data_IF_793438774666
#
_entry.id   IF_793438774666
#
_cell.length_a   1.000
_cell.length_b   1.000
_cell.length_c   1.000
_cell.angle_alpha   90.00
_cell.angle_beta   90.00
_cell.angle_gamma   90.00
#
_symmetry.space_group_name_H-M   'P 1'
#
loop_
_entity.id
_entity.type
_entity.pdbx_description
1 polymer ?
#
# COMPACT_ATOMS: atom_id res chain seq x y z
N UNK A 1 -20.36 33.39 12.89
CA UNK A 1 -19.78 32.30 12.81
C UNK A 1 -19.30 31.49 11.71
N UNK A 2 -18.51 31.03 11.06
CA UNK A 2 -18.06 30.72 10.36
C UNK A 2 -17.93 28.88 10.32
N UNK A 3 -18.57 28.85 9.62
CA UNK A 3 -19.29 27.25 9.04
C UNK A 3 -17.63 26.87 8.09
N UNK A 4 -16.90 26.66 8.79
CA UNK A 4 -15.60 25.52 8.44
C UNK A 4 -16.22 24.63 7.91
N UNK A 5 -16.93 24.11 6.52
CA UNK A 5 -17.23 22.56 6.17
C UNK A 5 -15.72 21.92 6.58
N UNK A 6 -15.70 21.18 7.38
CA UNK A 6 -14.64 20.40 7.58
C UNK A 6 -14.43 19.34 6.47
N UNK A 7 -13.28 19.80 5.89
CA UNK A 7 -13.17 18.55 4.48
C UNK A 7 -13.60 17.69 5.37
N UNK A 8 -14.39 16.47 4.80
CA UNK A 8 -14.32 14.97 5.06
C UNK A 8 -12.86 14.19 5.27
N UNK A 9 -13.22 13.60 6.48
CA UNK A 9 -11.86 12.50 6.88
C UNK A 9 -11.08 12.12 6.05
N UNK A 10 -10.01 12.36 5.79
CA UNK A 10 -9.04 11.58 5.43
C UNK A 10 -7.65 10.49 5.63
N UNK A 11 -8.26 9.06 6.57
CA UNK A 11 -7.14 8.68 7.23
C UNK A 11 -6.08 7.64 6.48
N UNK A 12 -5.16 8.12 6.94
CA UNK A 12 -3.95 7.59 6.40
C UNK A 12 -4.20 6.22 7.06
N UNK A 13 -4.05 5.03 6.33
CA UNK A 13 -4.12 3.58 6.93
C UNK A 13 -3.11 3.31 6.44
N UNK A 14 -2.50 2.45 8.06
CA UNK A 14 -1.34 1.19 7.71
C UNK A 14 -1.27 -0.07 8.15
N UNK A 15 -1.52 -1.11 7.56
CA UNK A 15 -1.11 -2.03 7.62
C UNK A 15 -0.11 -2.95 8.39
N UNK A 16 0.05 -3.87 9.64
CA UNK A 16 0.81 -4.56 9.59
C UNK A 16 0.62 -6.28 9.02
N UNK A 17 1.66 -7.15 9.03
CA UNK A 17 1.82 -8.09 8.38
C UNK A 17 0.33 -9.42 8.70
N UNK A 18 0.30 -9.01 9.63
CA UNK A 18 -0.90 -9.48 10.03
C UNK A 18 -2.27 -8.81 10.13
N UNK A 19 -2.73 -7.21 9.44
CA UNK A 19 -3.23 -6.62 9.78
C UNK A 19 -4.05 -6.29 8.67
N UNK A 20 -3.96 -7.40 7.22
CA UNK A 20 -4.40 -7.09 6.04
C UNK A 20 -6.34 -6.90 5.97
N UNK A 21 -7.04 -7.71 6.82
CA UNK A 21 -8.45 -7.98 7.16
C UNK A 21 -8.95 -6.95 7.75
N UNK A 22 -8.57 -6.58 8.98
CA UNK A 22 -8.81 -5.11 9.06
C UNK A 22 -8.39 -4.17 8.42
N UNK A 23 -7.37 -3.96 7.64
CA UNK A 23 -7.09 -3.16 6.67
C UNK A 23 -8.33 -3.17 5.28
N UNK A 24 -8.52 -4.12 5.02
CA UNK A 24 -10.14 -4.16 3.98
C UNK A 24 -11.01 -3.79 4.78
N UNK A 25 -11.62 -3.81 5.79
CA UNK A 25 -12.73 -3.51 6.72
C UNK A 25 -12.57 -1.86 6.92
N UNK A 26 -11.58 -1.10 7.03
CA UNK A 26 -11.23 0.21 7.29
C UNK A 26 -11.64 0.76 6.16
N UNK A 27 -10.74 0.07 4.60
CA UNK A 27 -11.45 0.80 3.83
C UNK A 27 -12.74 0.62 3.08
N UNK A 28 -13.62 -0.47 3.60
CA UNK A 28 -15.37 -0.45 3.06
C UNK A 28 -15.69 0.30 3.86
N UNK A 29 -15.42 0.57 5.67
CA UNK A 29 -15.95 1.49 6.04
C UNK A 29 -15.49 2.73 5.13
N UNK A 30 -14.36 3.07 5.49
CA UNK A 30 -14.20 4.60 4.49
C UNK A 30 -15.08 4.83 3.28
N UNK A 31 -14.91 4.11 2.69
CA UNK A 31 -15.82 3.85 1.19
C UNK A 31 -17.22 4.07 1.36
N UNK A 32 -18.06 3.68 2.63
CA UNK A 32 -19.47 3.58 2.72
C UNK A 32 -19.82 4.94 3.02
N UNK A 33 -18.78 5.64 4.23
CA UNK A 33 -18.93 7.21 4.70
C UNK A 33 -18.41 8.21 3.59
N UNK A 34 -18.20 7.66 2.26
CA UNK A 34 -17.58 8.51 1.23
C UNK A 34 -15.92 8.91 1.59
N UNK A 35 -15.49 8.84 2.46
CA UNK A 35 -14.09 8.74 2.83
C UNK A 35 -12.79 8.58 1.90
N UNK A 36 -11.93 9.07 2.17
CA UNK A 36 -11.17 8.67 0.52
C UNK A 36 -9.83 8.75 2.16
N UNK A 37 -8.99 7.70 1.39
CA UNK A 37 -7.23 7.25 2.70
C UNK A 37 -6.65 8.58 1.75
N UNK A 38 -5.58 8.97 2.70
CA UNK A 38 -4.58 9.97 2.50
C UNK A 38 -3.75 8.84 1.92
N UNK A 39 -2.96 9.75 0.77
CA UNK A 39 -2.18 9.01 -0.17
C UNK A 39 0.02 8.95 1.23
N UNK A 40 -0.17 10.37 1.70
CA UNK A 40 0.71 10.51 2.60
C UNK A 40 0.43 11.33 4.11
N UNK A 41 1.56 10.86 4.92
CA UNK A 41 0.88 11.22 6.47
C UNK A 41 0.78 12.71 6.35
N UNK A 42 1.68 13.56 5.43
CA UNK A 42 1.70 14.86 5.43
C UNK A 42 0.29 15.49 5.35
N UNK A 43 -0.69 14.58 4.45
CA UNK A 43 -1.89 15.35 4.14
C UNK A 43 -3.43 15.07 5.19
N UNK A 44 -2.48 14.34 5.96
CA UNK A 44 -4.29 14.47 7.46
C UNK A 44 -3.21 14.18 8.68
N UNK A 45 -4.26 14.18 9.82
CA UNK A 45 -3.89 14.04 11.26
C UNK A 45 -4.37 12.73 11.74
N UNK A 46 -5.16 11.82 11.04
CA UNK A 46 -6.16 11.00 11.07
C UNK A 46 -5.18 9.98 10.82
N UNK A 47 -4.50 9.00 12.12
CA UNK A 47 -3.71 7.63 11.46
C UNK A 47 -4.44 6.40 12.24
N UNK A 48 -4.83 5.46 11.12
CA UNK A 48 -5.32 3.86 11.62
C UNK A 48 -4.20 3.41 11.34
N UNK A 49 -4.46 2.30 12.17
CA UNK A 49 -3.51 1.24 12.29
C UNK A 49 -3.86 -0.01 12.33
N UNK A 50 -3.90 -1.17 11.26
CA UNK A 50 -4.49 -2.53 11.07
C UNK A 50 -3.37 -3.38 11.54
N UNK A 51 -4.27 -4.59 12.33
CA UNK A 51 -3.44 -5.68 12.73
C UNK A 51 -2.49 -4.98 13.72
N UNK A 52 -1.43 -6.01 14.32
CA UNK A 52 -0.95 -5.88 15.38
C UNK A 52 1.08 -5.75 14.78
N UNK A 53 1.95 -4.66 15.05
CA UNK A 53 3.07 -4.29 14.25
C UNK A 53 3.98 -4.98 14.91
N UNK A 54 4.80 -5.63 14.20
CA UNK A 54 6.27 -5.48 15.23
C UNK A 54 7.13 -4.22 15.53
N UNK A 55 8.12 -4.75 15.95
CA UNK A 55 9.29 -3.82 16.88
C UNK A 55 9.62 -2.48 15.46
N UNK A 56 10.15 -3.44 14.76
CA UNK A 56 10.59 -2.67 12.99
C UNK A 56 9.61 -1.65 12.83
N UNK A 57 8.35 -2.41 12.62
CA UNK A 57 7.20 -1.51 11.71
C UNK A 57 6.27 -0.53 12.72
N UNK A 58 6.63 -0.72 14.18
CA UNK A 58 5.88 0.01 15.13
C UNK A 58 6.82 1.63 15.27
N UNK A 59 8.06 0.88 15.22
CA UNK A 59 9.21 2.52 14.87
C UNK A 59 9.01 2.96 13.98
N UNK A 60 8.50 2.58 12.99
CA UNK A 60 8.61 3.18 11.51
C UNK A 60 7.06 4.14 11.90
N UNK A 61 6.00 3.39 12.11
CA UNK A 61 4.98 4.23 12.40
C UNK A 61 4.96 5.50 13.26
N UNK A 62 5.87 5.57 14.68
CA UNK A 62 6.21 6.39 15.35
C UNK A 62 6.89 7.32 14.87
N UNK A 63 7.96 7.18 13.64
CA UNK A 63 8.29 8.24 13.15
C UNK A 63 7.69 8.59 11.93
N UNK A 64 6.63 7.97 11.34
CA UNK A 64 5.32 8.45 10.42
C UNK A 64 4.08 9.61 11.59
N UNK A 65 3.89 9.13 12.60
CA UNK A 65 3.06 9.43 13.45
C UNK A 65 3.55 11.27 14.02
N UNK A 66 5.09 10.92 14.26
CA UNK A 66 5.58 12.70 14.68
C UNK A 66 5.63 13.35 13.68
N UNK A 67 5.83 12.57 12.32
CA UNK A 67 5.83 13.85 11.22
C UNK A 67 4.67 14.21 10.57
N UNK A 68 3.22 14.02 11.27
CA UNK A 68 2.21 14.15 10.81
C UNK A 68 1.34 15.64 11.32
N UNK A 69 0.87 16.06 10.83
CA UNK A 69 0.23 17.69 10.78
C UNK A 69 -0.38 17.64 12.32
N UNK A 70 -0.32 18.15 13.34
CA UNK A 70 -1.97 18.72 14.06
C UNK A 70 -2.57 19.47 13.57
N UNK A 71 -3.91 19.17 14.32
CA UNK A 71 -3.81 18.19 15.46
C UNK A 71 -3.85 16.64 14.82
N UNK A 72 -3.39 15.78 15.45
CA UNK A 72 -3.23 14.05 15.25
C UNK A 72 -3.72 13.30 15.74
N UNK A 73 -4.56 12.02 15.67
CA UNK A 73 -5.22 11.28 16.20
C UNK A 73 -5.21 10.13 15.99
N UNK A 74 -5.09 8.77 16.39
CA UNK A 74 -4.99 7.53 16.30
C UNK A 74 -6.43 7.26 16.37
N UNK A 75 -6.93 6.37 15.12
CA UNK A 75 -8.29 5.83 15.23
C UNK A 75 -7.83 4.31 15.62
N UNK A 76 -8.89 3.91 16.34
CA UNK A 76 -8.84 2.15 16.45
C UNK A 76 -9.47 1.50 14.90
N UNK A 77 -9.10 0.62 14.77
CA UNK A 77 -9.65 0.09 13.00
C UNK A 77 -11.37 -0.24 13.14
N UNK A 78 -11.70 -0.60 14.06
CA UNK A 78 -13.47 -0.43 14.14
C UNK A 78 -13.94 0.49 13.78
N UNK A 79 -13.24 1.88 13.78
CA UNK A 79 -13.74 3.40 13.67
C UNK A 79 -15.28 3.77 14.35
N UNK A 80 -15.91 2.59 15.03
CA UNK A 80 -17.44 2.75 15.85
C UNK A 80 -16.39 3.90 16.98
N UNK A 81 -16.70 4.45 17.08
CA UNK A 81 -16.39 5.84 17.46
C UNK A 81 -15.74 7.09 16.85
N UNK A 82 -15.22 7.43 15.96
CA UNK A 82 -14.89 8.51 14.91
C UNK A 82 -16.21 9.22 14.35
N UNK A 83 -16.84 9.68 15.85
CA UNK A 83 -18.19 10.62 16.35
C UNK A 83 -17.65 12.19 16.08
N UNK A 84 -16.88 13.12 15.01
CA UNK A 84 -16.47 14.05 15.04
C UNK A 84 -17.29 15.27 14.69
N UNK A 85 -18.52 15.08 15.09
CA UNK A 85 -19.06 16.41 15.25
C UNK A 85 -19.38 16.83 16.95
N UNK A 86 -18.68 16.19 17.68
CA UNK A 86 -18.17 17.35 18.92
C UNK A 86 -16.88 16.54 19.58
N UNK A 87 -15.96 17.14 19.24
CA UNK A 87 -14.69 16.87 19.46
C UNK A 87 -14.81 17.55 21.18
N UNK A 88 -15.57 16.91 21.89
CA UNK A 88 -15.44 16.54 23.07
C UNK A 88 -13.93 15.46 23.88
N UNK A 89 -12.41 15.85 23.89
CA UNK A 89 -11.87 15.60 24.01
C UNK A 89 -11.51 14.68 25.32
N UNK A 90 -12.51 14.37 25.77
CA UNK A 90 -12.18 13.32 27.29
C UNK A 90 -13.18 12.14 27.14
N UNK A 91 -13.64 11.51 26.15
CA UNK A 91 -14.27 10.36 26.10
C UNK A 91 -13.94 8.56 25.44
N UNK A 92 -13.17 9.27 24.77
CA UNK A 92 -12.07 7.97 24.31
C UNK A 92 -10.87 7.90 25.00
N UNK A 93 -10.15 6.88 25.54
CA UNK A 93 -8.92 6.65 26.26
C UNK A 93 -7.69 7.03 24.94
N UNK A 94 -7.73 8.03 24.82
CA UNK A 94 -6.92 8.84 24.06
C UNK A 94 -5.49 8.76 24.99
N UNK A 95 -4.72 8.45 24.29
CA UNK A 95 -3.41 8.01 24.51
C UNK A 95 -2.90 9.05 23.89
N UNK A 96 -3.12 10.61 24.68
CA UNK A 96 -2.86 12.12 23.49
C UNK A 96 -1.30 12.32 24.39
N UNK A 97 -0.19 11.56 23.85
CA UNK A 97 0.80 11.87 23.88
C UNK A 97 1.24 13.76 23.33
N UNK A 98 1.28 14.45 23.78
CA UNK A 98 1.54 15.65 23.97
C UNK A 98 3.13 15.52 22.58
N UNK A 99 3.03 15.91 21.36
CA UNK A 99 4.29 15.68 20.70
C UNK A 99 5.00 16.81 20.58
N UNK A 100 6.20 16.78 21.16
CA UNK A 100 7.68 17.92 21.27
C UNK A 100 7.94 18.65 20.29
N UNK A 101 7.78 20.07 19.82
CA UNK A 101 8.28 20.78 19.27
C UNK A 101 9.65 20.24 19.08
N UNK A 102 9.57 20.03 17.56
CA UNK A 102 10.94 19.43 16.95
C UNK A 102 12.14 20.59 17.22
N UNK A 103 13.48 20.41 17.57
CA UNK A 103 14.49 21.11 17.67
C UNK A 103 14.53 21.33 15.54
N UNK A 104 14.89 22.48 15.31
CA UNK A 104 15.56 22.89 14.02
C UNK A 104 16.14 21.85 13.73
N UNK A 105 16.39 21.27 12.58
CA UNK A 105 17.25 21.11 12.07
C UNK A 105 18.64 21.25 11.13
N UNK A 106 19.55 20.55 12.22
CA UNK A 106 21.36 21.14 12.43
C UNK A 106 21.77 20.66 10.86
N UNK A 107 22.00 21.61 9.99
CA UNK A 107 22.18 21.14 9.07
C UNK A 107 23.84 21.48 8.80
N UNK A 108 24.46 22.15 9.77
CA UNK A 108 25.83 22.74 9.40
C UNK A 108 26.94 21.42 9.38
N UNK A 109 26.45 20.34 9.42
CA UNK A 109 27.61 19.18 9.30
C UNK A 109 27.07 18.52 8.28
N UNK A 110 25.48 18.29 7.27
CA UNK A 110 25.24 17.23 6.33
C UNK A 110 26.15 17.62 5.13
N UNK A 111 26.90 16.93 5.00
CA UNK A 111 28.12 16.80 4.03
C UNK A 111 27.44 16.37 2.58
N UNK A 112 27.61 16.96 1.37
CA UNK A 112 27.34 16.89 0.32
C UNK A 112 27.05 15.35 -0.19
N UNK A 113 25.73 15.25 -0.94
CA UNK A 113 26.13 13.62 -1.72
C UNK A 113 26.93 13.42 -2.03
N UNK A 114 27.22 12.25 -2.29
CA UNK A 114 28.53 11.84 -3.09
C UNK A 114 27.98 11.51 -4.24
N UNK A 115 28.72 11.72 -5.31
CA UNK A 115 28.85 11.67 -6.71
C UNK A 115 29.46 10.33 -7.68
N UNK A 116 28.42 9.60 -8.67
CA UNK A 116 29.24 8.83 -9.14
C UNK A 116 28.94 8.88 -10.92
N UNK A 117 29.44 8.31 -11.65
CA UNK A 117 29.21 8.83 -12.73
C UNK A 117 27.73 7.96 -13.71
N UNK A 118 27.16 8.23 -14.57
CA UNK A 118 25.87 7.88 -15.12
C UNK A 118 25.92 6.92 -16.50
N UNK A 119 25.08 7.07 -16.83
CA UNK A 119 24.99 6.20 -18.55
C UNK A 119 25.37 7.24 -19.30
N UNK A 120 25.43 8.37 -18.90
CA UNK A 120 25.32 9.63 -20.27
C UNK A 120 26.68 10.24 -19.79
N UNK A 121 27.40 9.51 -19.31
CA UNK A 121 28.91 10.33 -18.87
C UNK A 121 28.93 11.62 -17.63
N UNK A 122 28.02 11.91 -17.21
CA UNK A 122 27.59 12.85 -16.36
C UNK A 122 27.71 12.44 -15.18
N UNK A 123 28.12 13.33 -13.79
CA UNK A 123 28.04 12.94 -12.37
C UNK A 123 26.89 13.70 -11.58
N UNK A 124 25.85 12.28 -11.60
CA UNK A 124 25.07 12.49 -10.74
C UNK A 124 25.27 12.29 -9.07
N UNK A 125 24.59 13.12 -8.50
CA UNK A 125 23.81 12.77 -6.68
C UNK A 125 23.63 11.55 -6.65
N UNK A 126 24.42 11.21 -5.91
CA UNK A 126 23.53 9.40 -5.37
C UNK A 126 22.91 9.54 -4.09
N UNK A 127 21.51 9.19 -4.14
CA UNK A 127 20.50 9.26 -3.72
C UNK A 127 20.70 8.32 -2.88
N UNK A 128 20.41 8.08 -1.85
CA UNK A 128 19.55 6.96 -0.40
C UNK A 128 17.82 7.27 -0.39
N UNK A 129 17.26 6.16 -0.90
CA UNK A 129 15.69 6.52 -1.19
C UNK A 129 15.09 5.26 -0.55
N UNK A 130 14.25 5.56 1.18
CA UNK A 130 14.10 4.56 1.38
C UNK A 130 12.28 4.60 0.94
N UNK A 131 11.65 3.34 0.49
CA UNK A 131 10.45 3.26 0.52
C UNK A 131 9.68 2.09 1.13
N UNK A 132 8.82 2.08 1.70
CA UNK A 132 8.09 1.57 2.84
C UNK A 132 9.18 1.84 4.27
N UNK A 133 8.40 1.41 5.36
CA UNK A 133 7.48 -0.13 4.99
C UNK A 133 5.58 0.79 5.19
N UNK A 134 5.83 1.63 5.39
CA UNK A 134 4.65 2.77 5.75
C UNK A 134 4.01 3.71 4.33
N UNK A 135 3.64 3.36 3.55
CA UNK A 135 3.50 3.57 2.39
C UNK A 135 2.35 3.39 1.97
N UNK A 136 1.43 4.27 1.76
CA UNK A 136 -0.03 3.90 1.09
C UNK A 136 -0.22 2.89 -0.56
N UNK A 137 -1.06 2.10 -0.45
CA UNK A 137 -0.87 0.54 -1.47
C UNK A 137 0.40 0.28 -1.11
N UNK A 138 1.27 0.12 -0.16
CA UNK A 138 2.21 -0.47 -0.61
C UNK A 138 2.15 -1.70 0.56
N UNK A 139 3.07 -3.15 0.18
CA UNK A 139 2.67 -4.18 0.83
C UNK A 139 3.59 -3.95 2.04
N UNK A 140 2.76 -4.72 3.22
CA UNK A 140 2.54 -4.23 4.64
C UNK A 140 3.98 -4.91 5.25
N UNK A 141 4.57 -4.38 5.90
CA UNK A 141 6.09 -4.81 6.48
C UNK A 141 6.94 -4.82 5.75
N UNK A 142 6.89 -4.60 4.21
CA UNK A 142 8.03 -4.41 3.13
C UNK A 142 8.98 -2.74 3.36
N UNK A 143 10.14 -3.23 3.77
CA UNK A 143 11.48 -2.35 3.10
C UNK A 143 11.78 -2.78 2.10
N UNK A 144 12.35 -1.11 1.03
CA UNK A 144 13.09 -1.50 0.08
C UNK A 144 13.87 0.12 -0.09
N UNK A 145 15.19 -0.28 0.20
CA UNK A 145 16.35 1.02 0.62
C UNK A 145 16.90 0.72 -0.80
N UNK A 146 16.40 1.28 -1.63
CA UNK A 146 16.98 2.24 -3.01
C UNK A 146 18.47 3.12 -3.05
N UNK A 147 19.75 2.64 -3.64
CA UNK A 147 20.26 3.59 -3.79
C UNK A 147 20.13 4.58 -5.44
N UNK A 148 20.01 5.60 -5.73
CA UNK A 148 19.74 6.11 -7.34
C UNK A 148 20.56 7.12 -7.38
N UNK A 149 20.45 7.24 -9.16
CA UNK A 149 21.06 8.35 -9.36
C UNK A 149 20.22 9.06 -10.66
N UNK A 150 20.36 10.30 -10.19
CA UNK A 150 19.14 10.91 -10.77
C UNK A 150 17.29 10.28 -10.61
N UNK A 151 16.79 9.77 -11.66
CA UNK A 151 15.62 9.09 -11.01
C UNK A 151 16.04 7.27 -11.36
N UNK A 152 17.06 6.90 -11.80
CA UNK A 152 17.20 5.49 -11.98
C UNK A 152 17.98 4.49 -10.84
N UNK A 153 17.25 3.56 -10.39
CA UNK A 153 17.66 2.81 -9.29
C UNK A 153 18.72 1.87 -9.71
N UNK A 154 20.11 2.13 -9.05
CA UNK A 154 21.77 1.70 -9.40
C UNK A 154 21.97 0.44 -8.15
N UNK A 155 21.04 0.35 -7.19
CA UNK A 155 21.09 -0.80 -6.66
C UNK A 155 19.65 -0.76 -5.36
N UNK A 156 19.60 -1.93 -5.07
CA UNK A 156 18.06 -1.99 -4.15
C UNK A 156 18.42 -3.35 -3.18
N UNK A 157 18.12 -2.85 -1.91
CA UNK A 157 18.28 -3.98 -0.89
C UNK A 157 16.51 -3.78 -0.35
N UNK A 158 15.99 -5.16 -0.09
CA UNK A 158 14.67 -5.23 0.41
C UNK A 158 14.81 -6.21 1.84
N UNK A 159 14.17 -5.59 2.53
CA UNK A 159 13.82 -6.43 3.69
C UNK A 159 12.34 -6.40 4.12
N UNK A 160 11.63 -7.77 4.74
CA UNK A 160 11.02 -7.47 5.15
C UNK A 160 10.70 -7.61 6.89
N UNK A 161 10.30 -6.30 7.10
CA UNK A 161 10.79 -5.69 9.27
C UNK A 161 9.43 -6.33 9.75
N UNK A 162 8.48 -6.77 8.94
CA UNK A 162 7.18 -6.93 9.38
C UNK A 162 6.69 -8.21 9.15
N UNK A 163 6.66 -9.70 9.28
CA UNK A 163 5.91 -10.41 9.16
C UNK A 163 4.70 -11.30 10.21
N UNK A 164 4.24 -12.07 9.38
CA UNK A 164 3.34 -13.22 10.78
C UNK A 164 3.07 -14.03 10.40
N UNK A 165 2.52 -15.07 11.25
CA UNK A 165 2.36 -16.97 11.28
C UNK A 165 1.86 -17.14 10.16
N UNK A 166 0.53 -16.83 9.53
CA UNK A 166 -0.47 -17.38 9.20
C UNK A 166 -0.90 -16.12 7.93
N UNK A 167 -1.53 -16.94 6.23
CA UNK A 167 -2.32 -16.05 5.34
C UNK A 167 -2.33 -14.80 5.56
N UNK A 168 -2.47 -13.96 5.06
CA UNK A 168 -3.45 -12.83 5.10
C UNK A 168 -5.16 -12.95 4.42
N UNK A 169 -4.89 -14.40 4.03
CA UNK A 169 -5.93 -14.41 3.60
C UNK A 169 -6.81 -15.91 3.41
N UNK A 170 -7.84 -16.13 3.73
CA UNK A 170 -8.00 -17.91 3.87
C UNK A 170 -8.54 -18.48 2.23
N UNK A 171 -8.25 -19.58 2.43
CA UNK A 171 -8.15 -20.72 1.42
C UNK A 171 -9.16 -20.06 0.22
N UNK A 172 -10.48 -19.80 0.35
CA UNK A 172 -12.04 -19.41 -0.15
C UNK A 172 -11.87 -18.08 -1.10
N UNK A 173 -10.84 -17.04 -0.13
CA UNK A 173 -10.90 -15.71 -0.60
C UNK A 173 -10.43 -15.55 -2.12
N UNK A 174 -10.08 -16.15 -2.91
CA UNK A 174 -9.07 -16.26 -4.16
C UNK A 174 -8.59 -14.64 -4.77
N UNK A 175 -10.53 -14.79 -4.74
CA UNK A 175 -10.92 -13.79 -6.24
C UNK A 175 -10.67 -12.26 -5.40
N UNK A 176 -11.04 -12.22 -4.09
CA UNK A 176 -11.61 -11.06 -2.85
C UNK A 176 -9.51 -10.60 -2.78
N UNK A 177 -8.57 -11.76 -2.17
CA UNK A 177 -7.20 -11.45 -2.59
C UNK A 177 -6.72 -10.97 -4.02
N UNK A 178 -6.79 -11.56 -4.78
CA UNK A 178 -6.14 -10.98 -5.99
C UNK A 178 -7.29 -9.57 -6.55
N UNK A 179 -8.14 -9.39 -6.28
CA UNK A 179 -9.05 -7.99 -6.38
C UNK A 179 -8.57 -7.24 -5.64
N UNK A 180 -7.64 -7.33 -4.48
CA UNK A 180 -7.03 -6.31 -3.99
C UNK A 180 -5.85 -6.01 -3.97
N UNK A 181 -4.74 -7.43 -4.73
CA UNK A 181 -3.44 -6.90 -5.22
C UNK A 181 -4.10 -6.37 -6.96
N UNK A 182 -5.10 -6.02 -7.34
CA UNK A 182 -5.49 -5.54 -8.59
C UNK A 182 -5.58 -4.03 -8.13
N UNK A 183 -6.39 -3.84 -6.73
CA UNK A 183 -6.94 -2.33 -6.57
C UNK A 183 -5.84 -1.67 -6.11
N UNK A 184 -4.27 -2.50 -5.11
CA UNK A 184 -3.65 -1.44 -4.88
C UNK A 184 -2.20 -1.24 -6.28
N UNK A 185 -2.15 -2.17 -7.21
CA UNK A 185 -1.14 -1.91 -8.50
C UNK A 185 -2.10 -0.78 -9.40
N UNK A 186 -3.20 -0.69 -9.11
CA UNK A 186 -4.06 0.61 -10.39
C UNK A 186 -3.89 1.55 -9.51
N UNK A 187 -3.77 1.74 -8.27
CA UNK A 187 -3.54 3.21 -7.43
C UNK A 187 -2.29 3.38 -7.61
N UNK A 188 -1.40 2.76 -6.97
CA UNK A 188 0.08 3.12 -7.77
C UNK A 188 0.35 3.70 -9.00
N UNK A 189 -0.33 3.05 -9.84
CA UNK A 189 -0.20 3.40 -11.48
C UNK A 189 -1.43 4.49 -11.70
N UNK A 190 -1.91 5.51 -10.65
CA UNK A 190 -1.87 6.46 -10.66
C UNK A 190 -3.63 6.20 -10.61
N UNK A 191 -4.16 5.39 -11.43
CA UNK A 191 -5.38 4.91 -12.25
C UNK A 191 -6.57 4.66 -10.79
N UNK A 192 -6.76 5.81 -9.93
CA UNK A 192 -7.82 5.53 -8.75
C UNK A 192 -9.23 5.03 -8.99
N UNK A 193 -9.66 5.66 -9.65
CA UNK A 193 -10.82 4.90 -10.23
C UNK A 193 -11.26 3.76 -10.48
N UNK A 194 -9.95 2.88 -11.45
CA UNK A 194 -9.93 1.85 -11.65
C UNK A 194 -9.61 0.96 -10.44
N UNK A 195 -9.05 1.37 -9.32
CA UNK A 195 -8.13 0.62 -8.27
C UNK A 195 -9.28 0.31 -6.96
N UNK A 196 -10.06 1.68 -7.24
CA UNK A 196 -11.38 1.77 -6.53
C UNK A 196 -12.66 0.93 -6.56
N UNK A 197 -12.36 0.43 -8.28
CA UNK A 197 -13.52 -0.59 -8.63
C UNK A 197 -12.96 -2.13 -8.60
N UNK A 198 -11.71 -2.05 -8.07
CA UNK A 198 -11.07 -3.61 -8.10
C UNK A 198 -11.77 -3.83 -6.39
N UNK A 199 -11.10 -2.44 -5.78
CA UNK A 199 -11.77 -2.53 -4.00
C UNK A 199 -13.66 -3.32 -3.97
N UNK A 200 -14.45 -2.06 -4.51
CA UNK A 200 -15.60 -2.42 -4.98
C UNK A 200 -15.81 -4.06 -5.20
N UNK A 201 -15.13 -5.08 -5.94
CA UNK A 201 -14.90 -6.02 -7.04
C UNK A 201 -14.72 -7.21 -5.45
N UNK A 202 -13.79 -6.67 -4.86
CA UNK A 202 -13.31 -7.30 -3.41
C UNK A 202 -14.40 -7.46 -2.68
N UNK A 203 -14.76 -6.39 -2.38
CA UNK A 203 -15.90 -6.38 -1.00
C UNK A 203 -17.44 -6.82 -1.15
N UNK A 204 -17.36 -6.98 -2.21
CA UNK A 204 -18.95 -7.80 -3.07
C UNK A 204 -18.31 -9.41 -2.83
N UNK A 205 -16.95 -9.54 -3.21
CA UNK A 205 -17.10 -11.35 -2.94
C UNK A 205 -16.42 -11.56 -1.78
N UNK A 206 -16.18 -10.72 -0.47
CA UNK A 206 -16.31 -10.72 0.74
C UNK A 206 -17.83 -11.19 1.29
N UNK A 207 -18.69 -9.76 0.55
CA UNK A 207 -20.06 -10.20 1.11
C UNK A 207 -21.03 -11.12 0.44
N UNK A 208 -20.23 -12.31 -0.35
CA UNK A 208 -21.12 -13.44 -0.55
C UNK A 208 -21.86 -13.14 -1.69
N UNK A 209 -21.86 -12.27 -2.68
CA UNK A 209 -22.27 -11.98 -4.03
C UNK A 209 -22.09 -13.22 -4.75
N UNK A 210 -23.21 -13.82 -5.41
CA UNK A 210 -23.45 -15.26 -5.91
C UNK A 210 -22.10 -15.06 -7.07
N UNK A 211 -21.39 -16.32 -7.24
CA UNK A 211 -19.87 -15.87 -7.98
C UNK A 211 -20.46 -15.61 -9.55
N UNK A 212 -21.92 -16.10 -10.04
CA UNK A 212 -22.34 -15.83 -11.44
C UNK A 212 -22.15 -14.43 -11.55
N UNK A 213 -23.21 -13.63 -10.43
CA UNK A 213 -23.14 -12.01 -10.91
C UNK A 213 -21.90 -11.39 -10.82
N UNK A 214 -21.11 -11.71 -9.66
CA UNK A 214 -19.76 -10.92 -9.78
C UNK A 214 -18.64 -11.48 -10.96
N UNK A 215 -18.40 -12.16 -11.47
CA UNK A 215 -17.63 -12.98 -12.86
C UNK A 215 -18.29 -12.14 -13.92
N UNK A 216 -19.49 -11.46 -14.50
CA UNK A 216 -20.32 -11.50 -14.98
C UNK A 216 -19.47 -9.43 -15.15
N UNK A 217 -19.47 -9.12 -13.98
CA UNK A 217 -19.07 -7.80 -13.54
C UNK A 217 -17.35 -7.79 -13.46
N UNK A 218 -16.88 -8.74 -13.19
CA UNK A 218 -15.42 -9.00 -13.18
C UNK A 218 -14.85 -9.08 -14.64
N UNK A 219 -15.43 -9.57 -15.48
CA UNK A 219 -15.34 -9.83 -16.91
C UNK A 219 -15.87 -8.43 -17.65
N UNK A 220 -16.21 -7.51 -17.31
CA UNK A 220 -16.63 -5.88 -18.16
C UNK A 220 -15.12 -5.39 -17.86
N UNK A 221 -15.02 -5.32 -15.99
CA UNK A 221 -13.73 -4.68 -15.85
C UNK A 221 -12.37 -5.46 -16.06
N UNK A 222 -12.11 -6.59 -16.10
CA UNK A 222 -11.03 -6.64 -16.68
C UNK A 222 -10.34 -6.70 -18.40
N UNK A 223 -11.47 -6.63 -18.90
CA UNK A 223 -12.16 -5.82 -20.04
C UNK A 223 -11.41 -4.70 -20.39
N UNK A 224 -11.68 -3.91 -19.80
CA UNK A 224 -11.49 -2.44 -19.48
C UNK A 224 -10.16 -2.59 -19.24
N UNK A 225 -9.64 -3.20 -17.97
CA UNK A 225 -8.09 -3.06 -17.46
C UNK A 225 -6.84 -3.11 -18.67
N UNK A 226 -7.49 -4.64 -19.20
CA UNK A 226 -6.44 -5.08 -20.52
C UNK A 226 -6.62 -4.39 -22.11
N UNK A 227 -7.65 -3.36 -21.41
CA UNK A 227 -7.65 -2.62 -23.20
C UNK A 227 -7.28 -1.12 -23.02
N UNK A 228 -6.17 -1.06 -21.61
CA UNK A 228 -6.32 0.25 -21.15
C UNK A 228 -4.80 0.46 -22.44
N UNK A 229 -4.97 1.98 -22.75
CA UNK A 229 -3.65 2.15 -23.45
C UNK A 229 -2.82 3.00 -22.19
N UNK A 230 -3.24 3.90 -21.41
CA UNK A 230 -2.43 4.56 -20.51
C UNK A 230 -1.82 3.78 -19.33
N UNK A 231 -2.02 2.05 -19.26
CA UNK A 231 -1.22 1.25 -18.90
C UNK A 231 -0.41 0.47 -19.09
N UNK A 232 -0.53 0.47 -20.74
CA UNK A 232 0.81 0.37 -21.63
C UNK A 232 1.54 1.06 -22.27
N UNK A 233 1.10 2.39 -21.71
CA UNK A 233 2.29 3.23 -21.52
C UNK A 233 3.03 3.64 -20.39
N UNK A 234 2.22 2.88 -18.67
CA UNK A 234 2.95 3.70 -17.95
C UNK A 234 3.84 2.37 -17.49
N UNK A 235 3.19 1.60 -17.69
CA UNK A 235 3.47 -0.11 -17.13
C UNK A 235 4.91 -0.66 -17.92
N UNK A 236 5.75 -1.36 -17.28
CA UNK A 236 6.79 -1.81 -17.95
C UNK A 236 6.32 -3.80 -18.68
N UNK A 237 6.90 -4.17 -19.06
CA UNK A 237 6.28 -5.57 -19.95
C UNK A 237 5.71 -6.45 -19.41
N UNK A 238 6.77 -6.85 -18.54
CA UNK A 238 6.36 -7.21 -17.33
C UNK A 238 5.46 -7.15 -15.96
N UNK A 239 5.22 -6.21 -16.01
CA UNK A 239 4.75 -5.43 -14.78
C UNK A 239 2.43 -5.58 -15.61
N UNK A 240 2.83 -5.60 -16.60
CA UNK A 240 1.71 -5.76 -17.65
C UNK A 240 0.93 -7.18 -17.71
N UNK A 241 2.13 -8.01 -18.03
CA UNK A 241 1.90 -9.91 -17.73
C UNK A 241 1.55 -10.21 -16.58
N UNK A 242 2.03 -9.74 -15.44
CA UNK A 242 1.75 -10.23 -14.03
C UNK A 242 0.36 -9.72 -14.01
N UNK A 243 -0.26 -8.42 -13.92
CA UNK A 243 -1.76 -7.88 -14.19
C UNK A 243 -2.28 -8.60 -14.66
N UNK A 244 -2.12 -9.19 -16.47
CA UNK A 244 -2.59 -9.90 -17.19
C UNK A 244 -2.89 -11.71 -16.59
N UNK A 245 -1.97 -11.99 -15.86
CA UNK A 245 -1.99 -13.51 -15.13
C UNK A 245 -3.15 -13.23 -14.21
N UNK A 246 -3.09 -12.48 -13.17
CA UNK A 246 -4.15 -11.73 -11.97
C UNK A 246 -5.02 -12.02 -12.65
N UNK A 247 -5.50 -11.17 -13.66
CA UNK A 247 -6.93 -10.76 -14.17
C UNK A 247 -6.88 -12.34 -14.59
N UNK A 248 -6.81 -13.34 -15.31
CA UNK A 248 -7.57 -14.27 -15.80
C UNK A 248 -7.57 -15.77 -14.33
N UNK A 249 -6.41 -15.08 -13.12
CA UNK A 249 -6.32 -15.88 -12.10
C UNK A 249 -8.01 -15.79 -11.40
N UNK A 250 -8.39 -14.72 -10.66
CA UNK A 250 -9.31 -13.95 -10.44
C UNK A 250 -10.45 -14.69 -11.41
N UNK A 251 -10.32 -14.60 -12.72
CA UNK A 251 -11.19 -15.64 -13.40
C UNK A 251 -11.95 -16.41 -13.45
N UNK A 252 -10.91 -17.36 -13.62
CA UNK A 252 -10.81 -18.78 -12.95
C UNK A 252 -11.43 -18.91 -11.53
N UNK A 253 -10.85 -18.19 -10.46
CA UNK A 253 -11.30 -18.39 -9.63
C UNK A 253 -12.81 -18.37 -9.04
N UNK A 254 -13.63 -17.30 -9.91
CA UNK A 254 -14.83 -16.66 -10.26
C UNK A 254 -15.57 -17.97 -10.78
N UNK A 255 -14.93 -19.02 -11.43
CA UNK A 255 -15.88 -19.63 -12.22
C UNK A 255 -15.47 -20.97 -11.77
N UNK A 256 -15.22 -21.24 -10.09
CA UNK A 256 -15.05 -22.35 -9.34
C UNK A 256 -14.10 -23.11 -9.50
N UNK A 257 -13.18 -22.96 -10.74
CA UNK A 257 -12.00 -23.55 -11.08
C UNK A 257 -10.90 -23.06 -9.68
N UNK A 258 -9.74 -24.52 -9.62
CA UNK A 258 -8.54 -24.38 -9.22
C UNK A 258 -8.15 -23.71 -9.84
N UNK A 259 -6.83 -22.67 -8.91
CA UNK A 259 -5.96 -21.56 -8.61
C UNK A 259 -5.02 -22.17 -8.36
N UNK A 260 -3.92 -21.39 -9.00
CA UNK A 260 -2.58 -21.79 -8.71
C UNK A 260 -2.04 -20.85 -7.37
N UNK A 261 -1.63 -21.59 -6.21
CA UNK A 261 -1.06 -21.23 -4.56
C UNK A 261 -0.18 -20.11 -5.19
N UNK A 262 -0.32 -19.02 -4.57
CA UNK A 262 0.61 -17.65 -4.55
C UNK A 262 1.71 -17.44 -4.32
N UNK A 263 2.59 -17.36 -5.32
CA UNK A 263 4.34 -17.62 -4.86
C UNK A 263 4.68 -16.95 -3.24
N UNK A 264 4.85 -17.76 -3.09
CA UNK A 264 6.07 -17.61 -1.24
C UNK A 264 6.39 -15.98 -1.58
N UNK A 265 6.23 -15.30 -0.58
CA UNK A 265 6.62 -13.91 -0.42
C UNK A 265 8.30 -14.05 -0.16
N UNK A 266 9.21 -15.06 -0.03
CA UNK A 266 10.48 -15.23 0.22
C UNK A 266 11.03 -15.40 -1.07
N UNK A 267 10.74 -15.90 -2.12
CA UNK A 267 10.68 -16.06 -3.36
C UNK A 267 10.55 -15.12 -4.19
N UNK A 268 9.34 -14.25 -3.71
CA UNK A 268 9.27 -12.87 -4.33
C UNK A 268 10.12 -11.68 -3.86
N UNK A 269 10.68 -11.92 -2.85
CA UNK A 269 11.76 -10.85 -2.38
C UNK A 269 13.12 -10.79 -3.05
N UNK A 270 13.50 -12.25 -3.11
CA UNK A 270 14.51 -12.94 -3.50
C UNK A 270 14.34 -12.22 -5.25
N UNK A 271 13.82 -11.92 -6.03
CA UNK A 271 13.97 -11.56 -7.03
C UNK A 271 13.93 -10.23 -7.40
N UNK A 272 13.54 -9.36 -6.15
CA UNK A 272 13.03 -8.03 -6.35
C UNK A 272 13.83 -7.13 -6.65
N UNK A 273 15.30 -7.50 -6.07
CA UNK A 273 16.55 -6.59 -5.86
C UNK A 273 16.71 -6.59 -7.62
N UNK A 274 17.26 -7.65 -8.19
CA UNK A 274 17.54 -7.60 -9.87
C UNK A 274 16.23 -7.03 -10.57
N UNK A 275 14.91 -7.00 -10.35
CA UNK A 275 14.20 -6.71 -11.26
C UNK A 275 13.57 -4.99 -10.68
N UNK A 276 14.58 -4.28 -9.63
CA UNK A 276 14.52 -3.07 -9.59
C UNK A 276 15.72 -2.14 -9.85
N UNK A 277 16.97 -2.86 -10.43
CA UNK A 277 18.12 -2.56 -10.51
C UNK A 277 17.59 -2.37 -12.26
N UNK A 278 18.21 -0.53 -12.18
CA UNK A 278 17.90 -0.22 -13.63
C UNK A 278 16.54 0.32 -13.74
N UNK A 279 15.61 0.04 -12.77
CA UNK A 279 14.28 0.43 -12.92
C UNK A 279 13.89 2.40 -12.97
N UNK A 280 13.54 3.20 -13.54
CA UNK A 280 12.86 4.27 -12.99
C UNK A 280 12.03 3.94 -11.51
N UNK A 281 12.24 5.06 -10.73
CA UNK A 281 11.76 5.07 -9.56
C UNK A 281 10.36 4.83 -9.58
N UNK A 282 9.46 5.30 -10.36
CA UNK A 282 8.19 5.39 -10.51
C UNK A 282 7.97 3.58 -11.26
N UNK A 283 8.38 3.50 -11.78
CA UNK A 283 8.91 2.14 -12.70
C UNK A 283 8.71 0.70 -11.30
N UNK A 284 9.82 1.41 -10.15
CA UNK A 284 10.22 0.42 -8.92
C UNK A 284 8.94 0.27 -8.34
N UNK A 285 8.23 1.28 -8.29
CA UNK A 285 6.74 1.16 -7.04
C UNK A 285 5.89 0.07 -8.13
N UNK A 286 5.81 0.27 -9.30
CA UNK A 286 4.86 -0.14 -9.89
C UNK A 286 5.34 -2.20 -10.19
N UNK A 287 6.61 -1.87 -10.31
CA UNK A 287 7.32 -4.16 -9.89
C UNK A 287 6.88 -3.89 -8.49
N UNK A 288 6.93 -3.73 -7.30
CA UNK A 288 7.16 -3.81 -6.05
C UNK A 288 5.35 -4.35 -5.92
N UNK A 289 4.78 -3.19 -6.00
CA UNK A 289 3.05 -3.53 -6.43
C UNK A 289 2.43 -4.48 -7.47
N UNK A 290 3.10 -5.07 -8.33
CA UNK A 290 2.73 -6.45 -9.46
C UNK A 290 3.06 -7.42 -8.76
N UNK A 291 4.37 -7.18 -7.48
CA UNK A 291 4.77 -8.57 -7.16
C UNK A 291 4.02 -9.14 -5.94
N UNK A 292 3.48 -8.01 -5.07
CA UNK A 292 2.43 -8.05 -4.26
C UNK A 292 2.64 -8.89 -2.97
N UNK A 293 4.00 -8.91 -2.45
CA UNK A 293 4.45 -10.01 -1.36
C UNK A 293 3.67 -9.93 -0.25
N UNK A 294 3.03 -11.25 0.13
CA UNK A 294 2.34 -11.46 1.15
C UNK A 294 3.16 -11.78 2.20
N UNK A 295 3.56 -10.98 2.94
CA UNK A 295 4.36 -11.17 4.19
C UNK A 295 3.56 -11.67 5.58
N UNK A 296 2.79 -12.21 4.96
CA UNK A 296 1.42 -12.68 6.46
C UNK A 296 1.85 -13.58 6.38
N UNK A 297 2.72 -14.83 5.69
CA UNK A 297 2.36 -16.20 5.38
C UNK A 297 3.92 -16.58 6.03
N UNK A 298 4.19 -17.25 6.85
CA UNK A 298 5.44 -17.62 7.45
C UNK A 298 6.08 -18.32 5.49
N UNK A 299 7.84 -18.00 5.35
CA UNK A 299 8.16 -18.69 4.67
C UNK A 299 7.87 -20.35 4.71
N UNK A 300 8.06 -21.09 4.21
CA UNK A 300 7.79 -22.47 3.86
C UNK A 300 8.80 -22.91 5.21
N UNK A 301 8.58 -23.24 6.42
CA UNK A 301 9.74 -23.87 6.97
C UNK A 301 11.28 -23.15 7.80
#
# INVERSE_FOLDING_TARGET
MGLRAFAAPRPFVVAAADGTRERVAVEAELRSRGWRPALSPAETGMLVVCGNPGAALSDAIQTVWRDMPEPRVRAPADLDGADLDGADLDGAKLQGGAGGSRPALDLDGVGMADRADDRDGLRLDVLHVPLGPVLADWPAGLRVDLTVQGDVVQAAEVTAVDTADGPSWDEGQRAASGLDSVSRLLRVAGWDAAGERAAVLRDEALGGVPDDVLARRFAQFARRVGRSRLLRWMAPGDVRDRLGGWLREIGSALDGEATRPRTPWDASLAVLPSLLEGAELAEARLVVASLDPDLGTAPDG
#
